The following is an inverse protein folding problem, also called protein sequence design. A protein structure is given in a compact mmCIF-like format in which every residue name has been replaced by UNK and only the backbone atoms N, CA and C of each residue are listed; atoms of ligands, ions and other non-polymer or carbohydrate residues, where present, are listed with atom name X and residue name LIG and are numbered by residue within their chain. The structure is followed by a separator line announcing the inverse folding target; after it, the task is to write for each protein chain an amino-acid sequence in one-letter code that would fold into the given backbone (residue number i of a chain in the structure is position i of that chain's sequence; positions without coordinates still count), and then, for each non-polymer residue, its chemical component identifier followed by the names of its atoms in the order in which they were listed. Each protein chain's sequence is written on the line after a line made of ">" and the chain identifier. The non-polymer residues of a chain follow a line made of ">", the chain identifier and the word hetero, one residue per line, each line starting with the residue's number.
data_IF_170279915935
#
_entry.id   IF_170279915935
#
_cell.length_a   1.000
_cell.length_b   1.000
_cell.length_c   1.000
_cell.angle_alpha   90.00
_cell.angle_beta   90.00
_cell.angle_gamma   90.00
#
_symmetry.space_group_name_H-M   'P 1'
#
loop_
_entity.id
_entity.type
_entity.pdbx_description
1 polymer ?
#
# COMPACT_ATOMS: atom_id res chain seq x y z
N UNK A 1 5.31 31.07 -11.26
CA UNK A 1 4.59 29.42 -11.30
C UNK A 1 3.59 29.80 -10.17
N UNK A 2 2.71 29.94 -10.64
CA UNK A 2 0.96 29.66 -9.90
C UNK A 2 0.84 28.71 -8.98
N UNK A 3 1.30 28.69 -7.61
CA UNK A 3 0.76 27.75 -6.63
C UNK A 3 -0.42 27.70 -6.71
N UNK A 4 -1.03 26.10 -7.33
CA UNK A 4 -2.25 25.91 -7.01
C UNK A 4 -2.69 25.67 -6.01
N UNK A 5 -2.81 26.72 -4.56
CA UNK A 5 -3.52 26.34 -3.34
C UNK A 5 -4.50 25.50 -2.81
N UNK A 6 -4.78 24.61 -3.55
CA UNK A 6 -6.48 24.46 -3.80
C UNK A 6 -6.09 22.72 -3.67
N UNK A 7 -5.17 22.39 -3.03
CA UNK A 7 -5.08 20.79 -2.38
C UNK A 7 -5.78 20.59 -1.25
N UNK A 8 -7.13 20.10 -1.14
CA UNK A 8 -7.84 19.42 -0.74
C UNK A 8 -7.25 18.54 0.21
N UNK A 9 -6.26 18.96 1.55
CA UNK A 9 -6.01 18.05 2.52
C UNK A 9 -6.86 17.04 2.95
N UNK A 10 -7.39 15.77 2.68
CA UNK A 10 -8.23 14.81 2.82
C UNK A 10 -8.34 14.44 4.42
N UNK A 11 -7.28 14.51 4.57
CA UNK A 11 -7.13 14.03 6.46
C UNK A 11 -7.68 15.20 7.54
N UNK A 12 -8.10 16.45 6.76
CA UNK A 12 -8.68 17.61 7.61
C UNK A 12 -10.51 17.66 7.50
N UNK A 13 -10.72 16.46 6.81
CA UNK A 13 -11.86 16.64 6.32
C UNK A 13 -12.90 15.54 7.46
N UNK A 14 -14.00 16.16 8.35
CA UNK A 14 -15.09 15.38 8.74
C UNK A 14 -15.06 14.25 8.47
N UNK A 15 -15.47 13.09 8.74
CA UNK A 15 -15.90 11.44 8.34
C UNK A 15 -17.07 11.46 7.52
N UNK A 16 -18.11 11.99 7.53
CA UNK A 16 -19.08 12.30 6.93
C UNK A 16 -18.53 13.18 5.64
N UNK A 17 -18.29 14.08 5.82
CA UNK A 17 -17.54 15.06 4.51
C UNK A 17 -16.63 13.86 3.29
N UNK A 18 -16.17 13.37 3.93
CA UNK A 18 -15.17 12.21 3.53
C UNK A 18 -15.90 11.21 2.71
N UNK A 19 -16.89 10.36 3.51
CA UNK A 19 -17.89 9.30 2.98
C UNK A 19 -18.67 10.08 1.98
N UNK A 20 -19.64 11.07 2.18
CA UNK A 20 -19.73 11.61 0.76
C UNK A 20 -18.93 11.71 -0.50
N UNK A 21 -17.93 12.06 -0.24
CA UNK A 21 -16.72 12.70 -1.26
C UNK A 21 -16.37 11.05 -1.95
N UNK A 22 -16.18 10.09 -0.94
CA UNK A 22 -15.80 8.57 -1.50
C UNK A 22 -16.92 7.91 -2.12
N UNK A 23 -18.39 8.33 -1.87
CA UNK A 23 -20.23 8.02 -2.69
C UNK A 23 -19.64 8.84 -4.32
N UNK A 24 -19.60 9.82 -4.02
CA UNK A 24 -19.46 10.71 -5.27
C UNK A 24 -18.19 10.13 -6.05
N UNK A 25 -17.25 9.55 -5.76
CA UNK A 25 -16.12 9.25 -6.04
C UNK A 25 -16.09 7.90 -6.56
N UNK A 26 -17.30 6.87 -6.28
CA UNK A 26 -17.46 5.56 -6.83
C UNK A 26 -18.41 5.84 -7.87
N UNK A 27 -19.62 6.92 -7.81
CA UNK A 27 -20.62 6.74 -8.48
C UNK A 27 -19.63 7.62 -9.72
N UNK A 28 -18.97 8.62 -9.70
CA UNK A 28 -18.41 9.19 -11.35
C UNK A 28 -17.37 8.31 -11.51
N UNK A 29 -16.73 6.85 -10.83
CA UNK A 29 -15.66 5.92 -11.20
C UNK A 29 -16.50 5.14 -12.23
N UNK A 30 -17.56 4.73 -12.00
CA UNK A 30 -18.88 3.69 -12.41
C UNK A 30 -18.96 4.19 -13.63
N UNK A 31 -19.55 5.29 -13.33
CA UNK A 31 -19.98 6.26 -14.77
C UNK A 31 -19.15 6.53 -15.59
N UNK A 32 -17.57 6.44 -15.64
CA UNK A 32 -16.69 6.68 -16.45
C UNK A 32 -16.31 5.15 -16.75
N UNK A 33 -16.86 4.17 -16.04
CA UNK A 33 -16.17 2.77 -16.11
C UNK A 33 -17.25 1.99 -17.59
N UNK A 34 -18.61 2.78 -17.39
CA UNK A 34 -20.15 2.61 -18.33
C UNK A 34 -19.70 3.59 -19.71
N UNK A 35 -19.28 4.45 -19.60
CA UNK A 35 -18.88 5.27 -20.53
C UNK A 35 -17.81 5.17 -22.02
N UNK A 36 -16.79 4.07 -20.97
CA UNK A 36 -15.66 3.80 -21.65
C UNK A 36 -15.86 2.39 -22.04
N UNK A 37 -16.10 1.59 -21.42
CA UNK A 37 -16.23 0.00 -21.35
C UNK A 37 -17.01 -0.62 -21.84
N UNK A 38 -17.15 -1.82 -22.50
CA UNK A 38 -18.21 -2.48 -23.19
C UNK A 38 -18.82 -3.41 -22.16
N UNK A 39 -20.03 -4.07 -22.54
CA UNK A 39 -20.91 -4.98 -21.48
C UNK A 39 -20.68 -5.95 -21.17
N UNK A 40 -19.74 -6.53 -21.67
CA UNK A 40 -19.57 -7.78 -21.12
C UNK A 40 -18.38 -7.62 -19.80
N UNK A 41 -17.45 -6.16 -19.63
CA UNK A 41 -17.00 -5.85 -18.72
C UNK A 41 -17.24 -5.61 -17.44
N UNK A 42 -18.82 -4.84 -17.82
CA UNK A 42 -19.42 -3.83 -16.76
C UNK A 42 -20.11 -5.22 -15.73
N UNK A 43 -20.65 -6.06 -15.60
CA UNK A 43 -21.55 -7.39 -14.64
C UNK A 43 -20.11 -7.31 -13.87
N UNK A 44 -18.76 -7.40 -14.24
CA UNK A 44 -17.38 -7.58 -13.05
C UNK A 44 -17.11 -6.28 -12.06
N UNK A 45 -17.65 -5.04 -12.64
CA UNK A 45 -17.54 -3.76 -11.67
C UNK A 45 -19.10 -3.64 -11.25
N UNK A 46 -20.13 -4.07 -11.36
CA UNK A 46 -21.07 -3.63 -10.37
C UNK A 46 -21.43 -4.16 -9.09
N UNK A 47 -20.57 -5.08 -8.84
CA UNK A 47 -20.32 -5.62 -7.24
C UNK A 47 -19.65 -4.49 -6.00
N UNK A 48 -18.96 -3.41 -6.88
CA UNK A 48 -18.33 -2.77 -6.01
C UNK A 48 -18.75 -1.59 -5.27
N UNK A 49 -18.76 -1.69 -4.03
CA UNK A 49 -19.34 -0.99 -2.89
C UNK A 49 -18.43 -0.39 -1.80
N UNK A 50 -18.62 0.91 -1.29
CA UNK A 50 -17.75 1.27 -0.13
C UNK A 50 -17.67 0.18 1.30
N UNK A 51 -19.45 -0.21 1.43
CA UNK A 51 -19.12 -1.29 2.25
C UNK A 51 -18.50 -2.92 2.26
N UNK A 52 -18.02 -3.25 0.75
CA UNK A 52 -17.43 -4.25 0.40
C UNK A 52 -15.74 -3.93 0.49
N UNK A 53 -15.42 -2.13 0.45
CA UNK A 53 -14.24 -1.91 0.27
C UNK A 53 -13.73 -1.54 1.87
N UNK A 54 -14.18 -1.55 2.70
CA UNK A 54 -14.08 -1.09 3.99
C UNK A 54 -14.68 -2.11 4.92
N UNK A 55 -14.28 -3.70 4.34
CA UNK A 55 -14.81 -4.45 5.44
C UNK A 55 -13.85 -5.43 6.17
N UNK A 56 -13.89 -5.53 7.49
CA UNK A 56 -12.98 -6.06 8.00
C UNK A 56 -12.74 -7.35 8.01
N UNK A 57 -11.88 -8.09 7.82
CA UNK A 57 -11.57 -9.31 7.73
C UNK A 57 -11.79 -10.29 9.00
N UNK A 58 -12.34 -11.31 8.57
CA UNK A 58 -12.24 -12.03 9.74
C UNK A 58 -11.43 -12.07 11.07
N UNK A 59 -11.55 -12.28 12.30
CA UNK A 59 -10.54 -11.89 13.38
C UNK A 59 -9.90 -13.26 13.27
N UNK A 60 -10.62 -14.33 12.75
CA UNK A 60 -10.03 -16.20 13.03
C UNK A 60 -8.54 -15.70 11.64
N UNK A 61 -8.36 -14.40 11.23
CA UNK A 61 -7.63 -14.79 9.87
C UNK A 61 -6.14 -14.25 10.38
N UNK A 62 -6.12 -13.49 11.57
CA UNK A 62 -4.85 -12.39 12.01
C UNK A 62 -4.87 -12.85 13.46
N UNK A 63 -5.86 -12.93 14.53
CA UNK A 63 -5.68 -13.26 15.33
C UNK A 63 -4.44 -14.38 15.93
N UNK A 64 -3.76 -13.78 16.90
CA UNK A 64 -2.38 -14.51 17.15
C UNK A 64 -1.26 -14.68 16.34
N UNK A 65 -1.02 -13.45 15.42
CA UNK A 65 -0.20 -12.96 14.90
C UNK A 65 -0.09 -10.94 15.34
N UNK A 66 1.44 -10.78 15.37
CA UNK A 66 1.83 -9.78 15.88
C UNK A 66 2.33 -8.57 14.53
N UNK A 67 3.03 -9.05 13.70
CA UNK A 67 3.07 -8.16 12.57
C UNK A 67 3.03 -8.34 11.35
N UNK A 68 3.25 -10.12 10.53
CA UNK A 68 2.89 -9.94 9.28
C UNK A 68 1.82 -11.29 9.31
N UNK A 69 1.03 -10.31 8.22
CA UNK A 69 -0.71 -11.07 8.29
C UNK A 69 -1.33 -10.45 9.31
N UNK A 70 -1.26 -9.33 9.94
CA UNK A 70 -2.19 -8.61 10.58
C UNK A 70 -2.84 -7.61 10.12
N UNK A 71 -4.47 -6.95 9.88
CA UNK A 71 -4.75 -5.85 8.93
C UNK A 71 -4.16 -4.41 9.62
N UNK A 72 -4.17 -3.97 8.36
CA UNK A 72 -3.80 -2.28 8.51
C UNK A 72 -4.41 -1.60 9.45
N UNK A 73 -5.61 -1.95 9.30
CA UNK A 73 -6.73 -1.10 10.52
C UNK A 73 -6.30 -1.51 11.81
N UNK A 74 -6.39 -2.76 11.84
CA UNK A 74 -5.38 -3.41 12.91
C UNK A 74 -4.52 -3.05 14.22
N UNK A 75 -3.87 -2.66 13.52
CA UNK A 75 -2.24 -2.68 13.68
C UNK A 75 -2.11 -1.09 14.19
N UNK A 76 -3.00 0.01 12.89
CA UNK A 76 -2.92 1.24 13.57
C UNK A 76 -3.86 1.60 14.40
N UNK A 77 -4.48 1.09 14.51
CA UNK A 77 -5.43 0.94 16.08
C UNK A 77 -5.04 0.99 17.32
N UNK A 78 -4.15 -0.37 17.03
CA UNK A 78 -3.87 -0.97 18.46
C UNK A 78 -2.43 0.14 18.45
N UNK A 79 -1.82 0.11 17.47
CA UNK A 79 -0.40 1.35 17.88
C UNK A 79 -0.11 2.81 17.38
N UNK A 80 -1.09 2.94 17.19
CA UNK A 80 -1.40 4.16 16.18
C UNK A 80 -0.31 4.76 15.18
N UNK A 81 0.65 3.94 14.90
CA UNK A 81 1.51 3.99 13.46
C UNK A 81 1.12 3.46 12.26
N UNK A 82 1.80 3.84 11.47
CA UNK A 82 1.11 3.62 9.69
C UNK A 82 1.61 2.37 9.24
N UNK A 83 2.60 1.65 9.81
CA UNK A 83 3.31 0.21 10.18
C UNK A 83 4.09 0.06 10.72
N UNK A 84 4.69 -1.48 11.26
CA UNK A 84 5.19 -1.25 12.02
C UNK A 84 6.37 -0.98 11.88
N UNK A 85 7.15 -0.44 12.89
CA UNK A 85 8.53 0.31 13.10
C UNK A 85 9.66 -0.17 12.11
N UNK A 86 9.73 -1.65 12.35
CA UNK A 86 10.70 -2.91 11.70
C UNK A 86 10.19 -2.49 10.33
N UNK A 87 9.49 -2.43 9.36
CA UNK A 87 9.23 -2.66 7.83
C UNK A 87 9.67 -1.07 7.67
N UNK A 88 9.13 0.01 8.51
CA UNK A 88 9.74 1.52 8.06
C UNK A 88 11.34 1.60 7.97
N UNK A 89 12.07 0.90 9.18
CA UNK A 89 13.40 0.84 9.22
C UNK A 89 13.70 0.18 7.98
N UNK A 90 13.01 -1.08 7.67
CA UNK A 90 13.57 -1.99 6.41
C UNK A 90 13.36 -0.97 5.12
N UNK A 91 11.88 -0.27 4.95
CA UNK A 91 12.18 0.55 3.61
C UNK A 91 13.17 1.49 3.61
N UNK A 92 13.54 1.80 4.40
CA UNK A 92 14.89 3.07 4.93
C UNK A 92 16.13 2.78 5.04
N UNK A 93 15.90 1.51 4.90
CA UNK A 93 17.63 0.55 4.94
C UNK A 93 16.97 0.43 2.93
N UNK A 94 16.68 -0.12 2.16
CA UNK A 94 16.43 -0.45 1.07
C UNK A 94 16.75 0.87 0.30
N UNK A 95 15.90 1.80 0.68
CA UNK A 95 15.95 3.18 -0.34
C UNK A 95 17.49 3.69 -0.22
N UNK A 96 18.49 3.71 1.09
CA UNK A 96 19.53 3.83 1.28
C UNK A 96 20.34 3.01 0.54
N UNK A 97 20.06 2.47 0.06
CA UNK A 97 20.91 0.86 -0.99
C UNK A 97 20.38 1.02 -2.25
N UNK A 98 19.21 1.88 -2.97
CA UNK A 98 18.67 1.78 -4.09
C UNK A 98 19.78 2.18 -5.36
N UNK A 99 20.93 3.22 -4.74
CA UNK A 99 21.60 3.31 -6.04
C UNK A 99 22.95 2.51 -6.00
N UNK A 100 22.88 1.44 -4.61
CA UNK A 100 24.47 0.86 -4.85
C UNK A 100 24.52 -1.09 -5.49
N UNK A 101 22.80 -1.39 -5.46
CA UNK A 101 22.50 -2.26 -5.98
C UNK A 101 21.46 -2.61 -7.21
N UNK A 102 22.12 -3.01 -8.03
CA UNK A 102 20.94 -3.38 -9.47
C UNK A 102 20.32 -4.34 -9.33
N UNK A 103 18.98 -4.17 -9.42
CA UNK A 103 17.90 -5.13 -9.52
C UNK A 103 17.09 -5.58 -8.51
N UNK A 104 17.43 -4.42 -7.41
CA UNK A 104 16.43 -4.76 -6.45
C UNK A 104 15.00 -5.21 -6.27
N UNK A 105 13.97 -5.52 -5.43
CA UNK A 105 13.09 -6.61 -5.60
C UNK A 105 12.61 -7.64 -7.12
N UNK A 106 14.04 -7.22 -7.78
CA UNK A 106 13.81 -8.54 -9.10
C UNK A 106 14.62 -9.54 -8.52
N UNK A 107 15.73 -9.07 -8.20
CA UNK A 107 16.68 -10.46 -7.92
C UNK A 107 16.48 -10.59 -6.22
N UNK A 108 16.33 -11.88 -5.89
CA UNK A 108 15.71 -12.85 -4.98
C UNK A 108 16.93 -12.35 -3.37
N UNK A 109 16.70 -12.63 -2.58
CA UNK A 109 17.21 -12.42 -1.41
C UNK A 109 17.38 -14.04 -1.17
N UNK A 110 18.36 -14.32 -0.10
CA UNK A 110 19.13 -15.68 0.17
C UNK A 110 17.33 -16.46 1.27
N UNK A 111 16.96 -16.85 0.87
CA UNK A 111 15.89 -18.02 1.67
C UNK A 111 16.21 -17.86 3.04
N UNK A 112 17.16 -18.19 3.54
CA UNK A 112 17.64 -18.95 4.96
C UNK A 112 17.76 -17.14 5.56
N UNK A 113 18.48 -16.36 5.19
CA UNK A 113 18.42 -15.25 5.37
C UNK A 113 16.90 -13.85 5.89
N UNK A 114 16.23 -14.45 4.58
CA UNK A 114 15.25 -13.83 4.88
C UNK A 114 14.11 -14.76 5.73
N UNK A 115 14.11 -15.74 5.74
CA UNK A 115 13.10 -16.52 7.08
C UNK A 115 13.84 -15.53 8.65
N UNK A 116 15.06 -15.64 8.48
CA UNK A 116 16.06 -15.48 9.67
C UNK A 116 15.15 -13.90 10.08
N UNK A 117 15.22 -13.16 9.37
CA UNK A 117 15.25 -11.59 9.23
C UNK A 117 13.35 -11.22 9.81
N UNK A 118 13.01 -12.12 9.30
CA UNK A 118 11.35 -12.18 9.28
C UNK A 118 11.27 -12.46 10.70
N UNK A 119 11.67 -13.47 11.31
CA UNK A 119 11.62 -14.61 12.64
C UNK A 119 12.07 -13.19 13.59
N UNK A 120 13.05 -12.50 13.02
CA UNK A 120 13.71 -11.55 14.22
C UNK A 120 12.29 -10.13 14.17
N UNK A 121 11.66 -9.69 13.20
CA UNK A 121 10.57 -9.07 12.84
C UNK A 121 9.67 -9.02 13.77
N UNK A 122 8.88 -10.45 13.95
CA UNK A 122 7.77 -11.10 14.65
C UNK A 122 8.25 -11.33 16.17
N UNK A 123 9.38 -11.32 16.38
CA UNK A 123 9.76 -11.79 17.83
C UNK A 123 9.86 -9.86 18.35
N UNK A 124 9.68 -8.82 17.58
CA UNK A 124 10.18 -7.18 18.37
C UNK A 124 8.28 -7.63 19.17
N UNK A 125 8.44 -7.15 20.08
CA UNK A 125 7.66 -6.79 21.34
C UNK A 125 6.95 -5.18 20.41
N UNK A 126 6.00 -4.72 19.93
CA UNK A 126 6.14 -3.35 19.00
C UNK A 126 5.37 -2.53 20.62
N UNK A 127 5.31 -3.20 21.70
CA UNK A 127 4.36 -2.05 22.29
C UNK A 127 5.21 -1.31 23.51
N UNK A 128 6.35 -1.88 23.73
CA UNK A 128 7.08 -1.22 24.68
C UNK A 128 8.59 -0.92 24.98
N UNK A 129 9.44 -0.78 23.59
CA UNK A 129 10.28 -0.82 23.90
C UNK A 129 11.43 0.27 22.67
N UNK A 130 11.52 1.19 22.95
CA UNK A 130 12.46 1.86 21.82
C UNK A 130 14.05 1.41 21.69
N UNK A 131 14.51 0.59 22.99
CA UNK A 131 15.56 -0.79 23.02
C UNK A 131 15.33 -1.90 22.39
N UNK A 132 14.29 -1.84 21.61
CA UNK A 132 14.00 -3.46 20.54
C UNK A 132 14.25 -2.94 19.32
N UNK A 133 13.76 -1.65 19.26
CA UNK A 133 13.41 -1.34 17.64
C UNK A 133 15.01 -0.98 16.82
N UNK A 134 16.16 -0.64 17.57
CA UNK A 134 17.95 -0.98 17.74
C UNK A 134 18.29 -2.45 17.22
N UNK A 135 17.64 -3.47 17.71
CA UNK A 135 17.77 -4.80 18.02
C UNK A 135 17.70 -5.13 16.40
N UNK A 136 17.65 -5.10 15.14
CA UNK A 136 16.95 -5.00 14.14
C UNK A 136 18.59 -4.72 13.27
N UNK A 137 19.73 -5.29 12.95
CA UNK A 137 21.06 -5.13 12.05
C UNK A 137 20.65 -4.84 10.71
N UNK A 138 20.10 -4.04 10.11
CA UNK A 138 19.69 -4.38 8.86
C UNK A 138 21.18 -4.49 8.01
N UNK A 139 21.94 -3.66 8.13
CA UNK A 139 23.56 -3.95 7.58
C UNK A 139 24.34 -5.03 7.45
N UNK A 140 23.78 -5.42 8.50
CA UNK A 140 24.06 -7.47 8.28
C UNK A 140 23.53 -8.34 7.11
N UNK A 141 22.67 -7.61 6.33
CA UNK A 141 21.57 -8.56 5.26
C UNK A 141 22.17 -7.85 4.22
N UNK A 142 21.91 -8.37 3.25
CA UNK A 142 21.99 -8.23 1.56
C UNK A 142 20.77 -6.92 0.94
N UNK A 143 20.52 -5.98 0.65
CA UNK A 143 19.11 -5.41 0.36
C UNK A 143 18.30 -6.20 -0.36
N UNK A 144 18.63 -7.46 -0.98
CA UNK A 144 17.59 -7.91 -1.99
C UNK A 144 17.11 -8.91 -0.13
N UNK A 145 17.67 -9.29 0.76
CA UNK A 145 17.11 -10.22 1.72
C UNK A 145 16.06 -9.21 2.55
N UNK A 146 15.78 -7.78 2.63
CA UNK A 146 15.62 -7.22 3.10
C UNK A 146 14.22 -6.32 1.97
N UNK A 147 14.09 -6.53 0.90
CA UNK A 147 13.47 -5.89 -0.05
C UNK A 147 12.52 -7.33 -0.32
N UNK A 148 12.80 -8.69 -0.03
CA UNK A 148 11.90 -9.77 -0.20
C UNK A 148 11.08 -9.79 1.03
N UNK A 149 11.86 -9.42 1.92
CA UNK A 149 10.86 -9.01 3.72
C UNK A 149 9.57 -8.22 3.82
N UNK A 150 9.87 -7.18 2.80
CA UNK A 150 8.87 -6.36 2.73
C UNK A 150 7.94 -6.56 1.61
N UNK A 151 8.52 -7.29 0.78
CA UNK A 151 6.93 -7.79 -0.07
C UNK A 151 6.58 -9.47 0.80
N UNK A 152 7.15 -9.74 1.49
CA UNK A 152 6.56 -11.20 1.72
C UNK A 152 4.96 -9.60 3.03
N UNK A 153 5.69 -9.16 3.89
CA UNK A 153 4.83 -8.27 4.61
C UNK A 153 3.50 -7.89 3.84
N UNK A 154 3.53 -7.23 2.69
CA UNK A 154 2.50 -6.45 1.93
C UNK A 154 1.94 -7.77 1.24
N UNK A 155 2.17 -8.78 0.67
CA UNK A 155 2.19 -10.42 0.35
C UNK A 155 0.84 -10.81 1.16
N UNK A 156 1.66 -10.96 3.08
CA UNK A 156 0.60 -11.38 3.74
C UNK A 156 -0.83 -10.87 4.39
N UNK A 157 -0.54 -9.24 3.96
CA UNK A 157 -2.21 -8.91 4.91
C UNK A 157 -3.15 -9.44 4.35
N UNK A 158 -4.07 -9.51 5.31
CA UNK A 158 -5.40 -10.39 4.88
C UNK A 158 -6.11 -10.14 3.85
N UNK A 159 -5.74 -8.34 3.75
CA UNK A 159 -6.72 -7.79 2.08
C UNK A 159 -5.18 -7.09 1.57
N UNK A 160 -5.90 -6.93 0.16
CA UNK A 160 -4.75 -6.48 -1.28
C UNK A 160 -4.39 -4.44 -0.81
N UNK A 161 -3.54 -4.47 -0.60
CA UNK A 161 -3.83 -2.82 -0.91
C UNK A 161 -4.36 -1.95 -1.98
N UNK A 162 -4.86 -2.64 -2.52
CA UNK A 162 -5.67 -2.56 -3.99
C UNK A 162 -5.99 -3.70 -4.60
N UNK A 163 -7.45 -3.45 -3.72
CA UNK A 163 -8.40 -4.70 -4.39
C UNK A 163 -8.50 -5.14 -5.69
N UNK A 164 -8.62 -6.28 -5.39
CA UNK A 164 -8.50 -6.52 -7.11
C UNK A 164 -9.94 -6.40 -7.72
N UNK A 165 -10.91 -6.02 -7.52
CA UNK A 165 -11.73 -5.41 -7.78
C UNK A 165 -11.75 -4.10 -8.66
N UNK A 166 -10.94 -3.30 -7.83
CA UNK A 166 -10.32 -2.01 -8.29
C UNK A 166 -9.07 -1.63 -9.21
N UNK A 167 -8.42 -3.10 -9.11
CA UNK A 167 -7.42 -3.27 -10.03
C UNK A 167 -7.97 -3.67 -11.32
N UNK A 168 -9.21 -4.54 -11.41
CA UNK A 168 -9.41 -5.19 -12.73
C UNK A 168 -10.40 -4.03 -13.61
N UNK A 169 -11.13 -3.21 -12.47
CA UNK A 169 -11.82 -1.83 -12.95
C UNK A 169 -10.90 -0.82 -13.76
N UNK A 170 -9.87 -0.64 -13.21
CA UNK A 170 -8.50 0.35 -13.54
C UNK A 170 -8.13 -0.31 -14.95
N UNK A 171 -7.60 -1.37 -14.86
CA UNK A 171 -7.29 -2.60 -15.99
C UNK A 171 -7.97 -1.85 -17.24
N UNK A 172 -9.67 -2.24 -17.21
CA UNK A 172 -10.07 -2.08 -18.33
C UNK A 172 -9.81 -0.86 -18.74
N UNK A 173 -10.18 0.48 -18.08
CA UNK A 173 -10.16 1.77 -18.10
C UNK A 173 -8.77 2.11 -19.03
N UNK A 174 -7.89 1.77 -18.59
CA UNK A 174 -6.25 1.73 -19.14
C UNK A 174 -6.42 1.44 -20.74
N UNK A 175 -7.50 0.37 -21.06
CA UNK A 175 -7.03 0.29 -22.47
C UNK A 175 -8.09 1.10 -23.30
N UNK A 176 -9.41 1.37 -23.00
CA UNK A 176 -10.17 1.98 -23.59
C UNK A 176 -10.30 4.17 -22.98
N UNK A 177 -10.02 4.20 -22.20
CA UNK A 177 -10.18 5.61 -22.01
C UNK A 177 -9.04 6.26 -22.50
N UNK A 178 -8.84 7.69 -22.53
CA UNK A 178 -8.00 8.43 -22.42
C UNK A 178 -7.46 8.85 -21.32
N UNK A 179 -6.01 9.38 -21.54
CA UNK A 179 -5.32 9.59 -20.42
C UNK A 179 -5.57 10.37 -19.34
N UNK A 180 -6.50 11.47 -19.41
CA UNK A 180 -6.86 12.38 -18.54
C UNK A 180 -8.57 11.66 -17.64
N UNK A 181 -8.79 10.86 -18.14
CA UNK A 181 -9.99 9.99 -17.87
C UNK A 181 -9.41 8.68 -17.05
N UNK A 182 -8.18 7.83 -17.15
CA UNK A 182 -7.04 7.52 -16.53
C UNK A 182 -6.81 7.60 -15.53
N UNK A 183 -6.30 8.60 -15.50
CA UNK A 183 -5.51 9.80 -14.63
C UNK A 183 -7.11 9.92 -13.22
N UNK A 184 -8.24 10.44 -13.75
CA UNK A 184 -8.93 10.72 -13.13
C UNK A 184 -9.79 9.72 -12.23
N UNK A 185 -9.53 8.65 -13.23
CA UNK A 185 -9.74 7.00 -12.47
C UNK A 185 -9.13 6.76 -11.51
N UNK A 186 -7.73 7.13 -11.54
CA UNK A 186 -6.72 6.28 -10.87
C UNK A 186 -7.44 7.56 -9.37
N UNK A 187 -7.50 8.60 -8.96
CA UNK A 187 -7.69 9.67 -8.36
C UNK A 187 -9.15 8.81 -7.13
N UNK A 188 -10.01 8.66 -8.16
CA UNK A 188 -11.48 8.70 -7.79
C UNK A 188 -11.21 6.96 -6.74
N UNK A 189 -10.13 6.19 -7.37
CA UNK A 189 -10.08 4.78 -7.12
C UNK A 189 -9.00 5.07 -5.62
N UNK A 190 -8.23 5.55 -5.66
CA UNK A 190 -7.20 5.94 -4.89
C UNK A 190 -8.24 6.62 -3.09
N UNK A 191 -9.73 7.14 -3.77
CA UNK A 191 -9.93 7.98 -2.61
C UNK A 191 -11.18 6.78 -1.93
N UNK A 192 -11.46 5.62 -3.01
CA UNK A 192 -12.53 4.90 -2.28
C UNK A 192 -11.60 4.03 -1.58
N UNK A 193 -10.18 3.64 -1.11
CA UNK A 193 -9.54 3.10 -0.60
C UNK A 193 -9.50 3.25 1.02
N UNK A 194 -10.04 1.97 2.01
CA UNK A 194 -9.95 2.53 3.29
C UNK A 194 -8.56 3.60 3.83
N UNK A 195 -9.14 4.45 5.01
CA UNK A 195 -7.94 5.62 4.86
C UNK A 195 -6.34 4.92 5.32
N UNK A 196 -6.51 3.84 6.11
CA UNK A 196 -5.65 2.91 6.61
C UNK A 196 -4.39 2.80 5.35
N UNK A 197 -4.91 2.30 4.47
CA UNK A 197 -4.75 1.54 3.24
C UNK A 197 -4.26 2.71 2.29
N UNK A 198 -4.87 3.97 2.30
CA UNK A 198 -4.58 4.69 0.92
C UNK A 198 -2.93 5.70 2.21
N UNK A 199 -3.09 5.61 3.71
CA UNK A 199 -1.67 6.29 4.44
C UNK A 199 -0.43 5.09 3.78
N UNK A 200 -0.80 3.98 3.76
CA UNK A 200 0.31 3.01 3.29
C UNK A 200 0.63 2.73 2.28
N UNK A 201 -0.34 2.98 0.99
CA UNK A 201 -0.22 2.78 -0.04
C UNK A 201 0.79 3.87 -0.64
N UNK A 202 0.66 5.16 -0.04
CA UNK A 202 1.28 6.70 -0.41
C UNK A 202 2.67 6.23 0.04
N UNK A 203 2.79 5.95 1.49
CA UNK A 203 4.27 5.79 1.73
C UNK A 203 5.10 4.85 0.53
N UNK A 204 4.32 3.64 0.23
CA UNK A 204 5.16 2.71 -0.27
C UNK A 204 4.89 3.93 -2.00
N UNK A 205 4.37 3.83 -2.25
CA UNK A 205 4.40 4.89 -3.99
C UNK A 205 5.81 5.92 -3.85
N UNK A 206 5.77 6.56 -2.56
CA UNK A 206 6.56 7.52 -2.38
C UNK A 206 8.30 6.59 -2.32
N UNK A 207 8.00 5.78 -1.50
CA UNK A 207 9.33 4.88 -1.21
C UNK A 207 9.52 4.57 -2.82
N UNK A 208 8.61 3.47 -3.89
CA UNK A 208 8.75 3.42 -4.47
C UNK A 208 9.36 4.15 -5.87
N UNK A 209 9.42 5.38 -5.61
CA UNK A 209 9.32 6.64 -6.81
C UNK A 209 11.10 6.95 -6.04
N UNK A 210 11.23 6.76 -4.84
CA UNK A 210 12.25 7.38 -4.31
C UNK A 210 13.36 6.20 -4.74
N UNK A 211 13.13 5.05 -4.84
CA UNK A 211 13.80 3.81 -5.66
C UNK A 211 14.22 3.95 -6.92
N UNK A 212 13.59 4.03 -7.47
CA UNK A 212 13.70 4.41 -9.27
C UNK A 212 14.53 6.02 -9.64
N UNK A 213 14.42 6.13 -8.94
CA UNK A 213 15.14 7.71 -8.84
C UNK A 213 16.18 7.82 -8.47
N UNK A 214 16.81 6.96 -7.74
CA UNK A 214 18.40 6.46 -7.05
C UNK A 214 18.61 5.55 -7.90
N UNK A 215 18.11 4.64 -8.66
CA UNK A 215 18.63 3.70 -9.12
C UNK A 215 18.55 3.60 -10.61
N UNK A 216 17.61 5.15 -11.15
CA UNK A 216 18.35 5.60 -12.17
C UNK A 216 19.17 6.40 -12.48
N UNK A 217 20.24 6.72 -11.29
CA UNK A 217 21.07 7.74 -11.33
C UNK A 217 22.62 6.97 -11.39
N UNK A 218 22.28 5.56 -11.50
CA UNK A 218 23.46 5.21 -11.23
C UNK A 218 24.20 4.82 -12.99
N UNK A 219 23.79 4.89 -14.28
CA UNK A 219 23.74 4.58 -15.36
C UNK A 219 24.71 5.87 -15.97
#
# INVERSE_FOLDING_TARGET
>A
MRTNTNEINIHLLLSNDINRLREAALSKLLKLTQQNCTHDSMHNHDTITLAKLNKLPKPTTWKGKRVFGVPLRVYQQTTGQILPVAITNALQYVRMNAGKCEGLFRKPGVKSKIDRLRSQIEAIDDLHSESSLEAIKFDEYQPFVVADVIRQYFRELPECLIPPSITRLLCDLIKCATQEEQLLAIRYAFLLLPDETRDVLETILRFLLDVSIRSGNSQ
#
